data_IF_924180593562
#
_entry.id   IF_924180593562
#
_cell.length_a   1.000
_cell.length_b   1.000
_cell.length_c   1.000
_cell.angle_alpha   90.00
_cell.angle_beta   90.00
_cell.angle_gamma   90.00
#
_symmetry.space_group_name_H-M   'P 1'
#
loop_
_entity.id
_entity.type
_entity.pdbx_description
1 polymer ?
#
# COMPACT_ATOMS: atom_id res chain seq x y z
N UNK A 1 -18.34 7.31 -13.87
CA UNK A 1 -17.97 7.32 -15.22
C UNK A 1 -18.55 5.73 -15.26
N UNK A 2 -19.52 5.69 -16.35
CA UNK A 2 -20.41 4.19 -16.77
C UNK A 2 -19.61 3.85 -17.70
N UNK A 3 -18.91 2.84 -17.79
CA UNK A 3 -18.95 2.38 -19.74
C UNK A 3 -17.30 1.45 -19.63
N UNK A 4 -16.34 1.79 -18.51
CA UNK A 4 -14.79 1.44 -18.78
C UNK A 4 -15.18 -0.09 -18.15
N UNK A 5 -14.63 -1.04 -19.29
CA UNK A 5 -14.19 -2.34 -19.24
C UNK A 5 -13.54 -2.95 -18.26
N UNK A 6 -14.23 -3.76 -17.48
CA UNK A 6 -12.69 -4.28 -16.49
C UNK A 6 -11.54 -4.33 -16.87
N UNK A 7 -11.13 -4.74 -17.76
CA UNK A 7 -9.96 -4.65 -18.21
C UNK A 7 -8.91 -3.25 -18.66
N UNK A 8 -9.75 -2.24 -18.84
CA UNK A 8 -9.21 -1.20 -18.90
C UNK A 8 -8.54 -0.61 -17.32
N UNK A 9 -7.55 -0.18 -18.32
CA UNK A 9 -6.76 0.74 -17.02
C UNK A 9 -6.84 2.16 -16.84
N UNK A 10 -6.75 2.72 -15.42
CA UNK A 10 -6.82 4.08 -15.36
C UNK A 10 -5.72 4.99 -14.86
N UNK A 11 -5.46 5.73 -14.53
CA UNK A 11 -4.09 6.73 -13.81
C UNK A 11 -4.83 6.90 -12.50
N UNK A 12 -3.56 7.22 -11.30
CA UNK A 12 -4.38 7.47 -9.99
C UNK A 12 -3.66 9.08 -10.10
N UNK A 13 -2.82 9.33 -10.91
CA UNK A 13 -2.35 10.55 -10.60
C UNK A 13 -2.56 11.28 -12.18
N UNK A 14 -2.95 12.43 -12.10
CA UNK A 14 -3.56 12.72 -13.53
C UNK A 14 -2.96 13.86 -14.20
N UNK A 15 -1.73 14.33 -12.87
CA UNK A 15 -0.81 15.14 -13.41
C UNK A 15 0.47 14.73 -13.96
N UNK A 16 0.81 14.14 -13.17
CA UNK A 16 2.49 12.86 -13.57
C UNK A 16 2.32 11.70 -13.62
N UNK A 17 1.60 11.24 -14.32
CA UNK A 17 1.29 9.48 -14.11
C UNK A 17 2.24 8.63 -14.35
N UNK A 18 3.50 9.01 -14.93
CA UNK A 18 4.64 8.04 -15.00
C UNK A 18 5.46 8.81 -14.29
N UNK A 19 5.56 9.57 -13.36
CA UNK A 19 6.93 9.94 -12.65
C UNK A 19 6.36 9.68 -11.10
N UNK A 20 7.51 8.90 -10.15
CA UNK A 20 7.49 8.99 -8.76
C UNK A 20 7.64 10.40 -8.34
N UNK A 21 6.74 11.15 -8.02
CA UNK A 21 6.83 12.48 -7.50
C UNK A 21 5.49 12.48 -6.06
N UNK A 22 5.51 13.96 -5.61
CA UNK A 22 4.00 13.93 -4.57
C UNK A 22 2.72 14.41 -5.48
N UNK A 23 2.56 14.56 -6.75
CA UNK A 23 1.50 15.24 -7.39
C UNK A 23 -0.13 14.35 -6.80
N UNK A 24 0.53 13.36 -6.66
CA UNK A 24 -0.80 12.47 -5.95
C UNK A 24 -1.18 13.18 -4.90
N UNK A 25 -0.59 13.69 -3.98
CA UNK A 25 -0.96 14.48 -2.47
C UNK A 25 -1.40 15.86 -3.65
N UNK A 26 -1.31 16.55 -4.12
CA UNK A 26 -1.61 18.15 -4.79
C UNK A 26 -3.16 17.58 -5.37
N UNK A 27 -3.32 16.54 -6.32
CA UNK A 27 -4.64 15.81 -6.54
C UNK A 27 -5.63 15.75 -5.54
N UNK A 28 -5.19 15.05 -4.68
CA UNK A 28 -6.18 14.85 -3.49
C UNK A 28 -6.27 16.21 -2.76
N UNK A 29 -5.88 17.17 -2.87
CA UNK A 29 -6.23 18.75 -2.29
C UNK A 29 -7.15 19.51 -3.18
N UNK A 30 -7.10 19.25 -4.36
CA UNK A 30 -7.84 19.45 -5.75
C UNK A 30 -8.79 18.84 -5.77
N UNK A 31 -9.42 17.77 -4.99
CA UNK A 31 -10.57 16.75 -5.38
C UNK A 31 -10.57 16.00 -6.12
N UNK A 32 -9.33 15.72 -7.03
CA UNK A 32 -9.14 14.61 -8.07
C UNK A 32 -8.85 13.28 -7.88
N UNK A 33 -8.97 13.29 -6.45
CA UNK A 33 -8.69 11.17 -6.30
C UNK A 33 -9.64 10.72 -7.01
N UNK A 34 -8.96 9.58 -7.62
CA UNK A 34 -9.47 8.56 -8.58
C UNK A 34 -10.64 7.69 -7.74
N UNK A 35 -10.49 7.41 -6.78
CA UNK A 35 -11.65 6.71 -6.10
C UNK A 35 -11.80 7.77 -4.31
N UNK A 36 -13.38 6.97 -4.10
CA UNK A 36 -13.44 7.63 -2.73
C UNK A 36 -12.86 7.45 -1.73
N UNK A 37 -11.72 5.91 -2.08
CA UNK A 37 -10.75 5.70 -1.17
C UNK A 37 -9.64 6.74 -0.62
N UNK A 38 -9.49 6.75 -1.92
CA UNK A 38 -8.20 8.02 -2.13
C UNK A 38 -8.36 9.56 -1.84
N UNK A 39 -10.12 10.08 -1.92
CA UNK A 39 -10.31 11.22 -1.58
C UNK A 39 -10.28 11.33 -0.19
N UNK A 40 -10.88 9.74 0.94
CA UNK A 40 -11.06 10.05 2.38
C UNK A 40 -10.21 10.25 3.09
N UNK A 41 -8.74 10.03 2.59
CA UNK A 41 -7.17 10.66 2.69
C UNK A 41 -7.17 12.12 3.54
N UNK A 42 -8.04 12.97 2.42
CA UNK A 42 -8.05 13.99 2.49
C UNK A 42 -9.12 14.30 3.33
N UNK A 43 -10.08 13.85 3.67
CA UNK A 43 -11.26 13.96 4.05
C UNK A 43 -11.18 13.44 5.99
N UNK A 44 -10.72 12.59 6.20
CA UNK A 44 -9.97 11.94 7.11
C UNK A 44 -9.59 13.03 8.33
N UNK A 45 -9.62 13.14 9.42
CA UNK A 45 -8.85 14.75 10.20
C UNK A 45 -7.77 13.52 10.92
N UNK A 46 -7.74 12.25 10.68
CA UNK A 46 -6.22 11.58 11.11
C UNK A 46 -5.33 11.92 9.80
N UNK A 47 -5.68 11.62 8.78
CA UNK A 47 -4.48 11.55 7.45
C UNK A 47 -4.19 12.94 7.12
N UNK A 48 -5.39 13.93 7.13
CA UNK A 48 -5.74 14.82 6.54
C UNK A 48 -4.25 15.82 6.32
N UNK A 49 -3.55 15.68 7.25
CA UNK A 49 -2.34 16.69 7.69
C UNK A 49 -1.01 16.03 7.01
N UNK A 50 -1.01 14.44 6.99
CA UNK A 50 -0.09 14.18 6.33
C UNK A 50 -0.14 14.48 4.61
N UNK A 51 -1.44 13.94 4.08
CA UNK A 51 -1.61 14.87 2.83
C UNK A 51 -1.16 15.91 2.29
N UNK A 52 -2.04 16.69 3.21
CA UNK A 52 -0.93 18.34 3.27
C UNK A 52 0.23 18.67 3.60
N UNK A 53 0.98 18.02 4.04
CA UNK A 53 2.53 17.95 4.48
C UNK A 53 3.11 17.25 3.00
N UNK A 54 2.85 16.03 2.91
CA UNK A 54 3.11 15.74 1.36
C UNK A 54 2.70 16.35 0.19
N UNK A 55 1.76 17.07 -0.44
CA UNK A 55 1.97 17.67 -1.38
C UNK A 55 2.76 18.77 -1.42
N UNK A 56 3.03 19.51 -0.27
CA UNK A 56 3.83 20.76 -0.24
C UNK A 56 5.24 20.70 -0.13
N UNK A 57 5.48 19.35 0.11
CA UNK A 57 7.20 18.99 0.55
C UNK A 57 7.14 17.35 0.22
N UNK A 58 7.88 17.41 -1.03
CA UNK A 58 8.12 16.42 -1.69
C UNK A 58 9.50 15.48 -0.93
N UNK A 59 10.12 15.91 -0.40
CA UNK A 59 11.50 15.17 0.05
C UNK A 59 11.10 14.41 1.17
N UNK A 60 9.84 15.14 2.28
CA UNK A 60 9.34 14.87 3.12
C UNK A 60 8.35 13.29 2.95
N UNK A 61 7.80 13.73 1.53
CA UNK A 61 7.45 12.48 1.12
C UNK A 61 7.72 11.14 0.68
N UNK A 62 9.02 11.67 0.18
CA UNK A 62 9.72 10.36 -0.90
C UNK A 62 10.90 9.49 0.75
N UNK A 63 11.40 10.60 1.87
CA UNK A 63 11.96 9.65 2.99
C UNK A 63 10.48 8.98 3.31
N UNK A 64 9.32 9.22 4.06
CA UNK A 64 8.49 9.03 4.45
C UNK A 64 8.01 7.26 3.96
N UNK A 65 8.22 7.53 2.10
CA UNK A 65 7.87 6.52 1.11
C UNK A 65 8.62 5.68 1.73
N UNK A 66 10.34 5.78 1.30
CA UNK A 66 10.83 4.98 1.68
C UNK A 66 10.80 4.10 2.92
N UNK A 67 10.50 4.59 3.78
CA UNK A 67 10.77 3.87 5.31
C UNK A 67 9.27 3.26 4.64
N UNK A 68 7.61 3.45 4.54
CA UNK A 68 7.00 2.60 4.41
C UNK A 68 6.77 1.58 3.85
N UNK A 69 7.84 1.52 2.15
CA UNK A 69 7.77 0.69 1.73
C UNK A 69 9.07 -0.76 1.97
N UNK A 70 9.56 -0.05 2.95
CA UNK A 70 10.87 -1.36 3.30
C UNK A 70 9.53 -1.74 4.79
N UNK A 71 9.00 -1.38 5.08
CA UNK A 71 7.85 -2.19 6.49
C UNK A 71 7.53 -2.89 5.87
N UNK A 72 6.43 -2.74 4.60
CA UNK A 72 5.41 -3.11 4.08
C UNK A 72 6.36 -4.70 3.39
N UNK A 73 7.43 -4.67 2.37
CA UNK A 73 8.40 -5.99 2.17
C UNK A 73 8.89 -6.68 3.44
N UNK A 74 8.64 -6.31 4.88
CA UNK A 74 8.68 -7.16 5.82
C UNK A 74 7.19 -7.59 6.34
N UNK A 75 6.51 -7.63 5.95
CA UNK A 75 4.95 -7.59 6.54
C UNK A 75 5.06 -9.53 6.01
N UNK A 76 4.72 -10.24 7.15
CA UNK A 76 4.59 -11.46 6.76
C UNK A 76 5.66 -12.55 6.04
N UNK A 77 6.39 -12.01 6.33
CA UNK A 77 7.83 -12.79 5.53
C UNK A 77 8.17 -13.88 6.14
N UNK A 78 7.78 -15.24 5.57
CA UNK A 78 8.87 -16.60 6.40
C UNK A 78 9.82 -16.57 5.88
N UNK A 79 10.62 -17.11 7.28
CA UNK A 79 11.75 -17.55 7.19
C UNK A 79 12.45 -19.37 7.87
N UNK A 80 13.23 -19.52 7.60
CA UNK A 80 13.88 -20.94 7.81
C UNK A 80 12.95 -21.55 7.84
N UNK A 81 12.72 -22.65 8.36
CA UNK A 81 11.48 -23.73 7.62
C UNK A 81 10.24 -23.48 8.20
N UNK A 82 10.35 -21.92 8.15
CA UNK A 82 8.54 -21.82 7.77
C UNK A 82 7.79 -20.81 6.51
N UNK A 83 9.03 -21.27 5.31
CA UNK A 83 8.74 -20.76 4.10
C UNK A 83 9.40 -21.69 3.45
N UNK A 84 9.05 -21.19 2.13
CA UNK A 84 10.08 -22.17 1.39
C UNK A 84 10.81 -21.51 -0.07
N UNK A 85 11.27 -21.51 -0.74
CA UNK A 85 12.40 -20.98 -2.06
C UNK A 85 11.38 -21.46 -3.22
N UNK A 86 10.62 -20.75 -3.42
CA UNK A 86 9.01 -21.21 -4.48
C UNK A 86 10.33 -21.41 -6.24
N UNK A 87 10.11 -22.42 -6.61
CA UNK A 87 10.77 -22.45 -8.22
C UNK A 87 10.12 -21.14 -9.62
N UNK A 88 7.93 -21.24 -8.99
CA UNK A 88 7.72 -20.71 -9.56
C UNK A 88 7.06 -19.26 -8.65
N UNK A 89 6.90 -18.07 -8.52
CA UNK A 89 6.36 -16.92 -7.70
C UNK A 89 5.02 -17.59 -7.48
N UNK A 90 4.48 -17.78 -8.28
CA UNK A 90 2.68 -17.60 -8.26
C UNK A 90 2.34 -18.85 -7.71
N UNK A 91 3.34 -20.19 -7.25
CA UNK A 91 2.46 -21.31 -7.15
C UNK A 91 3.69 -22.21 -5.76
N UNK A 92 2.93 -22.43 -4.84
CA UNK A 92 3.91 -23.65 -3.92
C UNK A 92 4.84 -24.51 -5.01
N UNK A 93 5.78 -24.87 -3.91
CA UNK A 93 5.83 -26.17 -4.70
C UNK A 93 5.74 -27.42 -4.73
N UNK A 94 5.33 -28.16 -5.15
CA UNK A 94 5.21 -29.31 -5.65
C UNK A 94 5.44 -30.13 -4.49
N UNK A 95 4.81 -30.75 -3.39
CA UNK A 95 5.06 -31.45 -2.31
C UNK A 95 5.23 -30.81 -0.90
N UNK A 96 4.91 -29.35 -0.64
CA UNK A 96 4.75 -28.68 0.48
C UNK A 96 3.29 -28.99 1.15
N UNK A 97 2.91 -29.96 1.75
CA UNK A 97 2.00 -30.26 2.74
C UNK A 97 1.50 -29.25 3.38
N UNK A 98 0.44 -28.76 3.18
CA UNK A 98 -0.40 -27.78 3.70
C UNK A 98 0.19 -27.12 4.93
N UNK A 99 0.53 -26.02 4.83
CA UNK A 99 0.83 -25.08 5.39
C UNK A 99 -0.04 -24.08 5.31
N UNK A 100 -1.64 -23.95 6.02
CA UNK A 100 -2.60 -23.02 6.25
C UNK A 100 -1.72 -22.43 7.46
N UNK A 101 -1.30 -21.28 7.23
CA UNK A 101 -1.40 -19.88 8.15
C UNK A 101 -1.86 -20.13 9.38
N UNK A 102 -2.12 -20.71 10.12
CA UNK A 102 -2.85 -20.68 11.40
C UNK A 102 -3.10 -19.55 11.73
N UNK A 103 -4.77 -19.18 11.67
CA UNK A 103 -5.23 -18.14 11.46
C UNK A 103 -5.06 -16.94 13.20
N UNK A 104 -4.19 -17.64 14.10
CA UNK A 104 -3.64 -16.90 15.45
C UNK A 104 -2.17 -16.04 14.98
N UNK A 105 -1.67 -16.39 13.74
CA UNK A 105 -0.32 -15.78 12.92
C UNK A 105 -0.97 -14.40 12.47
N UNK A 106 -1.90 -14.62 11.97
CA UNK A 106 -2.68 -13.61 11.19
C UNK A 106 -3.28 -12.32 12.25
N UNK A 107 -3.60 -13.08 13.35
CA UNK A 107 -4.43 -11.94 14.41
C UNK A 107 -3.48 -11.30 14.81
N UNK A 108 -2.14 -11.85 15.37
CA UNK A 108 -1.00 -11.37 16.50
C UNK A 108 -0.30 -10.35 15.23
N UNK A 109 0.00 -10.24 13.82
CA UNK A 109 0.09 -9.35 12.90
C UNK A 109 -0.54 -8.01 13.00
N UNK A 110 -1.86 -8.34 13.04
CA UNK A 110 -2.88 -7.28 12.93
C UNK A 110 -2.74 -6.30 14.26
N UNK A 111 -3.22 -7.29 15.36
CA UNK A 111 -2.77 -6.58 16.93
C UNK A 111 -1.08 -5.65 16.69
N UNK A 112 -0.29 -6.34 15.93
CA UNK A 112 0.87 -5.70 16.00
C UNK A 112 1.32 -4.31 15.49
N UNK A 113 0.41 -4.43 13.94
CA UNK A 113 -0.04 -3.22 12.79
C UNK A 113 -0.87 -2.38 13.74
N UNK A 114 -1.96 -2.55 14.52
CA UNK A 114 -2.95 -1.72 14.87
C UNK A 114 -2.54 -1.03 16.21
N UNK A 115 -0.87 -1.47 16.74
CA UNK A 115 -0.25 -0.48 18.26
C UNK A 115 0.64 0.73 17.29
N UNK A 116 0.32 0.55 16.11
CA UNK A 116 1.57 1.56 15.04
C UNK A 116 0.65 2.86 15.07
N UNK A 117 0.51 3.35 16.06
CA UNK A 117 -0.16 5.21 15.99
C UNK A 117 1.28 5.78 16.00
N UNK A 118 1.21 6.21 14.60
CA UNK A 118 2.24 7.58 14.20
C UNK A 118 1.99 8.70 15.29
#
# INVERSE_FOLDING_TARGET
MYGTCPTNTTVNDVRTPNTFDNKYYVDLLNREGLFTSDQDLLSNATTRPLVTKFAVDQNAFFEQFVYSYVKMGQINVLTGSLGQVRANCSARNAGAAGDELPWSVVETVVDAAGSLVI
#
